data_IF_631320582825
#
_entry.id   IF_631320582825
#
_cell.length_a   1.000
_cell.length_b   1.000
_cell.length_c   1.000
_cell.angle_alpha   90.00
_cell.angle_beta   90.00
_cell.angle_gamma   90.00
#
_symmetry.space_group_name_H-M   'P 1'
#
loop_
_entity.id
_entity.type
_entity.pdbx_description
1 polymer ?
#
# COMPACT_ATOMS: atom_id res chain seq x y z
N UNK A 1 7.41 11.70 6.61
CA UNK A 1 7.49 11.29 5.07
C UNK A 1 7.45 9.58 5.62
N UNK A 2 6.42 9.53 4.50
CA UNK A 2 6.67 8.31 4.40
C UNK A 2 7.69 7.34 3.56
N UNK A 3 8.47 6.81 4.08
CA UNK A 3 9.39 5.91 3.56
C UNK A 3 9.41 4.58 3.46
N UNK A 4 8.12 4.00 1.91
CA UNK A 4 8.22 2.82 1.68
C UNK A 4 9.70 2.16 1.41
N UNK A 5 10.63 1.29 1.75
CA UNK A 5 11.31 0.53 1.56
C UNK A 5 10.93 -0.56 1.07
N UNK A 6 11.05 -0.95 -0.24
CA UNK A 6 11.44 -2.53 -1.15
C UNK A 6 9.80 -2.55 -1.42
N UNK A 7 9.45 -1.35 -2.27
CA UNK A 7 8.38 -1.78 -3.26
C UNK A 7 8.25 -2.70 -4.41
N UNK A 8 7.81 -3.49 -4.88
CA UNK A 8 8.12 -4.24 -6.38
C UNK A 8 7.98 -2.88 -7.46
N UNK A 9 8.67 -2.61 -8.63
CA UNK A 9 8.57 -2.16 -9.60
C UNK A 9 7.17 -2.14 -10.28
N UNK A 10 7.30 -0.80 -10.24
CA UNK A 10 5.30 -0.46 -10.94
C UNK A 10 5.76 -1.11 -12.74
N UNK A 11 6.41 -1.15 -13.11
CA UNK A 11 6.51 -1.83 -14.54
C UNK A 11 6.90 -2.96 -14.85
N UNK A 12 6.93 -3.83 -13.75
CA UNK A 12 6.63 -5.28 -13.28
C UNK A 12 5.21 -5.37 -12.83
N UNK A 13 4.50 -4.68 -11.95
CA UNK A 13 3.54 -4.86 -11.00
C UNK A 13 2.77 -3.38 -11.10
N UNK A 14 2.36 -3.16 -12.47
CA UNK A 14 1.13 -1.77 -12.71
C UNK A 14 -0.07 -2.09 -11.90
N UNK A 15 -0.38 -2.86 -10.92
CA UNK A 15 -1.36 -2.88 -9.96
C UNK A 15 -0.86 -3.55 -8.56
N UNK A 16 -1.36 -2.41 -7.82
CA UNK A 16 -1.44 -2.57 -6.77
C UNK A 16 -3.06 -2.21 -5.68
N UNK A 17 -3.05 -3.30 -4.99
CA UNK A 17 -4.42 -3.58 -3.86
C UNK A 17 -4.14 -3.27 -2.64
N UNK A 18 -4.91 -2.28 -2.20
CA UNK A 18 -4.45 -1.84 -0.66
C UNK A 18 -5.37 -2.29 -0.13
N UNK A 19 -5.49 -3.13 1.07
CA UNK A 19 -6.09 -3.83 1.87
C UNK A 19 -5.66 -3.32 3.01
N UNK A 20 -6.92 -2.22 4.15
CA UNK A 20 -6.80 -2.02 5.50
C UNK A 20 -6.96 -3.07 6.52
N UNK A 21 -5.68 -3.25 7.41
CA UNK A 21 -5.96 -4.06 8.54
C UNK A 21 -5.68 -3.09 9.68
N UNK A 22 -6.32 -3.74 10.63
CA UNK A 22 -6.15 -2.93 12.12
C UNK A 22 -5.05 -2.55 12.90
N UNK A 23 -3.90 -2.79 12.47
CA UNK A 23 -2.53 -2.64 12.77
C UNK A 23 -1.72 -2.70 11.41
N UNK A 24 -1.64 -3.06 10.59
CA UNK A 24 -0.85 -2.71 9.41
C UNK A 24 -2.11 -2.82 7.74
N UNK A 25 -1.03 -1.95 7.07
CA UNK A 25 -1.54 -1.91 5.66
C UNK A 25 -1.02 -3.53 4.59
N UNK A 26 -2.02 -4.05 3.99
CA UNK A 26 -1.36 -4.94 3.30
C UNK A 26 -1.57 -4.51 1.84
N UNK A 27 -0.49 -4.79 1.13
CA UNK A 27 -0.58 -4.07 -0.47
C UNK A 27 -0.32 -5.57 -1.35
N UNK A 28 -1.09 -6.00 -1.82
CA UNK A 28 -0.87 -6.95 -2.90
C UNK A 28 -0.44 -6.65 -4.19
N UNK A 29 0.23 -6.27 -4.68
CA UNK A 29 0.93 -6.19 -6.10
C UNK A 29 0.37 -7.05 -7.27
N UNK A 30 -0.34 -6.68 -8.08
CA UNK A 30 -0.46 -7.65 -9.40
C UNK A 30 0.31 -7.34 -10.59
N UNK A 31 1.37 -7.90 -10.97
CA UNK A 31 1.66 -8.11 -12.15
C UNK A 31 1.26 -9.42 -13.25
N UNK A 32 1.73 -9.24 -14.48
CA UNK A 32 1.33 -9.93 -15.76
C UNK A 32 1.55 -11.12 -15.26
N UNK A 33 2.80 -12.22 -14.63
CA UNK A 33 2.50 -13.35 -14.47
C UNK A 33 3.04 -13.84 -12.84
N UNK A 34 2.95 -12.56 -12.30
CA UNK A 34 3.31 -12.66 -10.72
C UNK A 34 2.45 -11.83 -9.85
N UNK A 35 1.88 -12.06 -8.51
CA UNK A 35 2.01 -11.41 -7.13
C UNK A 35 3.06 -11.47 -6.44
N UNK A 36 2.86 -9.76 -5.83
CA UNK A 36 3.88 -9.68 -4.15
C UNK A 36 3.07 -9.39 -3.41
N UNK A 37 3.17 -9.74 -2.53
CA UNK A 37 2.57 -9.22 -1.52
C UNK A 37 3.49 -8.33 -0.40
N UNK A 38 3.21 -7.12 0.09
CA UNK A 38 3.98 -6.47 1.01
C UNK A 38 3.15 -5.94 2.10
N UNK A 39 3.13 -6.22 3.73
CA UNK A 39 3.36 -5.78 4.74
C UNK A 39 3.44 -4.27 5.05
N UNK A 40 2.88 -3.25 5.17
CA UNK A 40 3.45 -2.32 6.10
C UNK A 40 2.49 -2.01 7.21
N UNK A 41 3.53 -2.02 8.34
CA UNK A 41 3.32 -2.34 9.85
C UNK A 41 2.85 -0.48 9.84
N UNK A 42 1.81 -0.22 10.53
CA UNK A 42 1.10 1.00 10.75
C UNK A 42 2.82 2.17 11.91
N UNK A 43 3.18 1.01 12.67
CA UNK A 43 4.91 1.71 13.11
C UNK A 43 6.03 2.31 11.98
N UNK A 44 5.64 1.85 10.55
CA UNK A 44 6.32 3.12 9.24
C UNK A 44 5.87 3.88 9.14
N UNK A 45 4.59 3.91 9.41
CA UNK A 45 3.43 4.44 8.80
C UNK A 45 3.14 6.07 9.48
N UNK A 46 4.10 6.66 10.29
CA UNK A 46 4.27 8.07 11.33
C UNK A 46 2.69 8.14 12.38
N UNK A 47 3.01 7.76 13.35
CA UNK A 47 1.90 7.32 15.00
C UNK A 47 1.06 8.27 15.10
N UNK A 48 1.53 9.88 14.43
CA UNK A 48 1.12 10.88 14.83
C UNK A 48 -0.56 11.11 13.76
N UNK A 49 -0.74 10.51 13.16
CA UNK A 49 -2.41 10.31 11.70
C UNK A 49 -3.23 9.19 12.19
N UNK A 50 -4.62 9.70 11.70
CA UNK A 50 -5.20 8.67 11.69
C UNK A 50 -5.31 7.85 10.72
N UNK A 51 -5.53 7.30 11.19
CA UNK A 51 -5.42 5.52 10.45
C UNK A 51 -6.09 6.01 8.85
N UNK A 52 -6.87 6.61 8.93
CA UNK A 52 -8.16 7.18 7.87
C UNK A 52 -6.95 8.01 7.02
N UNK A 53 -6.41 9.04 7.73
CA UNK A 53 -5.28 10.25 7.34
C UNK A 53 -3.94 9.23 6.50
N UNK A 54 -3.36 9.00 7.22
CA UNK A 54 -2.62 7.42 7.20
C UNK A 54 -2.09 6.65 6.16
N UNK A 55 -3.89 6.07 6.06
CA UNK A 55 -4.35 5.26 4.64
C UNK A 55 -3.89 6.03 3.30
N UNK A 56 -4.56 7.87 2.81
CA UNK A 56 -4.89 8.51 2.20
C UNK A 56 -3.41 9.03 1.62
N UNK A 57 -2.38 8.86 2.46
CA UNK A 57 -1.28 9.39 2.01
C UNK A 57 -0.42 8.12 1.73
N UNK A 58 -0.30 6.53 2.09
CA UNK A 58 -0.09 5.71 1.51
C UNK A 58 -0.87 5.42 0.15
N UNK A 59 -1.95 5.44 0.08
CA UNK A 59 -2.82 5.59 -1.47
C UNK A 59 -1.90 6.70 -2.66
N UNK A 60 -2.10 7.68 -1.79
CA UNK A 60 -1.56 8.98 -2.71
C UNK A 60 0.10 9.06 -2.96
N UNK A 61 0.78 8.53 -2.37
CA UNK A 61 2.06 7.51 -2.39
C UNK A 61 2.33 6.89 -3.16
N UNK A 62 1.58 5.63 -3.32
CA UNK A 62 1.69 4.29 -4.56
C UNK A 62 1.30 5.17 -5.86
N UNK A 63 0.16 6.04 -5.73
CA UNK A 63 -0.24 6.62 -6.87
C UNK A 63 0.94 7.48 -7.45
N UNK A 64 1.24 8.44 -6.97
CA UNK A 64 2.69 9.13 -7.37
C UNK A 64 3.38 8.04 -7.84
N UNK A 65 4.11 7.60 -7.24
CA UNK A 65 4.79 6.67 -8.09
C UNK A 65 4.35 5.41 -9.28
N UNK A 66 3.27 5.51 -9.81
CA UNK A 66 2.49 5.59 -11.00
C UNK A 66 1.67 3.84 -10.60
N UNK A 67 1.63 3.65 -9.77
CA UNK A 67 1.08 2.45 -9.22
C UNK A 67 -0.50 2.62 -9.53
N UNK A 68 -1.49 1.78 -10.21
CA UNK A 68 -2.81 1.46 -10.33
C UNK A 68 -3.26 1.24 -8.99
N UNK A 69 -3.67 1.67 -8.21
CA UNK A 69 -4.27 1.77 -6.78
C UNK A 69 -5.58 1.61 -6.36
N UNK A 70 -5.76 0.25 -6.33
CA UNK A 70 -7.42 0.19 -5.86
C UNK A 70 -7.28 -0.37 -4.26
N UNK A 71 -8.56 0.05 -3.62
CA UNK A 71 -9.01 0.33 -2.44
C UNK A 71 -9.93 -0.59 -1.93
N UNK A 72 -9.56 -2.26 -1.10
CA UNK A 72 -10.23 -2.77 -0.88
C UNK A 72 -10.50 -2.71 0.44
N UNK A 73 -11.54 -3.01 0.98
CA UNK A 73 -12.14 -3.42 2.61
C UNK A 73 -11.74 -4.16 3.18
N UNK A 74 -11.09 -4.70 4.30
CA UNK A 74 -10.73 -5.31 4.94
C UNK A 74 -12.37 -7.11 4.90
N UNK A 75 -12.15 -8.44 4.51
CA UNK A 75 -13.26 -8.76 4.27
C UNK A 75 -13.31 -9.42 5.60
N UNK A 76 -14.61 -8.90 6.24
CA UNK A 76 -15.11 -9.58 8.03
C UNK A 76 -14.92 -10.71 7.58
#
# INVERSE_FOLDING_TARGET
>A
MLRLMGLPHVARFPRATVTRYSDCFQLLFHGDEHSRRVDVDLRYLDDGDDLESTELRLLARLQELGYEVERRPPSE
#
